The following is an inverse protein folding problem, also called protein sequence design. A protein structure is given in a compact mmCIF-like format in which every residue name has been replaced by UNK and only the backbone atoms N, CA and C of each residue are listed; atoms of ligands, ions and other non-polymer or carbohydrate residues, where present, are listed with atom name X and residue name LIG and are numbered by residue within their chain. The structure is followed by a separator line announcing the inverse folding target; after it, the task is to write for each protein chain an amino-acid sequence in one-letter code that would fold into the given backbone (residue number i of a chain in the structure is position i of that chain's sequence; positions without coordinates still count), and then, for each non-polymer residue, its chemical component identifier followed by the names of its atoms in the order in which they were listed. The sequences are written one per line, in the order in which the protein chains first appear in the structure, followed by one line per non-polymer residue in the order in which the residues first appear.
data_IF_648879153461
#
_entry.id   IF_648879153461
#
_cell.length_a   1.000
_cell.length_b   1.000
_cell.length_c   1.000
_cell.angle_alpha   90.00
_cell.angle_beta   90.00
_cell.angle_gamma   90.00
#
_symmetry.space_group_name_H-M   'P 1'
#
loop_
_entity.id
_entity.type
_entity.pdbx_description
1 polymer ?
#
# COMPACT_ATOMS: atom_id res chain seq x y z
N UNK A 1 15.35 -20.03 11.45
CA UNK A 1 14.77 -19.42 10.17
C UNK A 1 14.01 -19.47 9.80
N UNK A 2 13.76 -18.51 9.42
CA UNK A 2 12.54 -17.98 8.22
C UNK A 2 12.69 -18.96 6.81
N UNK A 3 11.71 -19.58 6.03
CA UNK A 3 11.64 -20.33 4.49
C UNK A 3 10.59 -19.71 4.13
N UNK A 4 10.87 -20.02 2.65
CA UNK A 4 9.92 -19.96 2.09
C UNK A 4 9.76 -21.14 1.25
N UNK A 5 8.30 -22.43 1.41
CA UNK A 5 8.42 -23.37 0.25
C UNK A 5 7.38 -23.18 -0.96
N UNK A 6 7.19 -23.63 -1.89
CA UNK A 6 6.90 -23.78 -3.70
C UNK A 6 6.64 -24.91 -3.52
N UNK A 7 5.18 -25.71 -3.30
CA UNK A 7 4.60 -27.13 -3.53
C UNK A 7 4.03 -26.85 -4.63
N UNK A 8 4.64 -27.29 -6.19
CA UNK A 8 4.38 -27.09 -7.26
C UNK A 8 2.96 -27.76 -7.96
N UNK A 9 2.33 -27.73 -9.07
CA UNK A 9 0.65 -27.71 -10.06
C UNK A 9 0.97 -29.28 -9.85
N UNK A 10 2.27 -29.87 -9.85
CA UNK A 10 2.20 -31.66 -9.92
C UNK A 10 2.14 -32.70 -9.07
N UNK A 11 1.75 -31.39 -7.76
CA UNK A 11 1.69 -32.11 -6.23
C UNK A 11 -0.05 -32.03 -6.25
N UNK A 12 -0.75 -31.26 -6.75
CA UNK A 12 -2.67 -30.77 -6.05
C UNK A 12 -3.11 -32.03 -5.90
N UNK A 13 -3.20 -32.91 -5.78
CA UNK A 13 -3.65 -34.15 -5.31
C UNK A 13 -3.05 -34.44 -4.19
N UNK A 14 -1.40 -34.34 -3.80
CA UNK A 14 -1.07 -34.31 -2.18
C UNK A 14 -0.52 -33.20 -1.67
N UNK A 15 -1.12 -32.16 -2.00
CA UNK A 15 -1.31 -30.82 -0.91
C UNK A 15 -1.62 -31.31 0.21
N UNK A 16 -2.59 -31.67 1.07
CA UNK A 16 -2.71 -31.73 2.46
C UNK A 16 -1.69 -32.67 2.88
N UNK A 17 -0.88 -33.75 2.16
CA UNK A 17 -0.05 -34.95 2.71
C UNK A 17 1.39 -34.10 2.67
N UNK A 18 1.73 -33.27 1.83
CA UNK A 18 3.25 -32.52 1.41
C UNK A 18 2.73 -31.89 2.84
N UNK A 19 2.06 -31.01 3.43
CA UNK A 19 1.33 -30.33 4.28
C UNK A 19 1.76 -30.77 5.83
N UNK A 20 1.11 -32.05 5.72
CA UNK A 20 1.40 -32.80 7.15
C UNK A 20 2.94 -33.85 7.27
N UNK A 21 3.65 -33.55 6.26
CA UNK A 21 5.17 -33.76 6.14
C UNK A 21 5.67 -32.75 6.64
N UNK A 22 5.46 -31.37 5.68
CA UNK A 22 6.24 -30.24 6.48
C UNK A 22 6.26 -30.09 7.89
N UNK A 23 4.78 -30.12 8.92
CA UNK A 23 5.06 -30.18 9.78
C UNK A 23 5.94 -30.65 10.85
N UNK A 24 6.44 -32.06 10.24
CA UNK A 24 6.91 -32.70 11.12
C UNK A 24 8.58 -32.14 11.24
N UNK A 25 8.92 -31.24 10.22
CA UNK A 25 10.32 -31.01 10.42
C UNK A 25 10.03 -29.26 10.41
N UNK A 26 8.93 -28.68 10.58
CA UNK A 26 9.07 -27.15 10.30
C UNK A 26 7.52 -26.60 10.92
N UNK A 27 7.67 -25.32 11.60
CA UNK A 27 6.80 -24.59 11.80
C UNK A 27 5.96 -23.53 10.58
N UNK A 28 4.77 -24.39 10.08
CA UNK A 28 4.41 -23.14 9.41
C UNK A 28 3.39 -22.41 9.65
N UNK A 29 3.94 -21.27 9.61
CA UNK A 29 3.61 -19.73 9.55
C UNK A 29 2.22 -19.78 8.88
N UNK A 30 2.22 -19.60 7.15
CA UNK A 30 1.23 -19.30 6.45
C UNK A 30 1.33 -19.93 5.35
N UNK A 31 0.45 -19.93 4.84
CA UNK A 31 -0.15 -20.67 3.40
C UNK A 31 -1.17 -19.84 2.28
N UNK A 32 -0.36 -19.98 1.18
CA UNK A 32 -0.97 -19.10 0.23
C UNK A 32 -0.96 -20.12 -1.23
N UNK A 33 -2.56 -20.07 -1.51
CA UNK A 33 -2.76 -21.23 -2.98
C UNK A 33 -3.34 -20.16 -3.88
N UNK A 34 -2.75 -20.26 -4.97
CA UNK A 34 -3.00 -19.41 -5.98
C UNK A 34 -2.71 -19.94 -7.77
N UNK A 35 -3.91 -20.03 -8.34
CA UNK A 35 -3.67 -20.18 -9.77
C UNK A 35 -3.72 -19.22 -10.88
N UNK A 36 -1.79 -19.50 -11.16
CA UNK A 36 -1.83 -18.40 -11.77
C UNK A 36 -2.17 -18.16 -13.71
N UNK A 37 -3.01 -19.23 -13.54
CA UNK A 37 -3.49 -19.40 -15.13
C UNK A 37 -2.35 -18.81 -16.26
N UNK A 38 -2.43 -18.32 -17.05
CA UNK A 38 -1.72 -18.00 -18.20
C UNK A 38 -0.27 -17.48 -17.73
N UNK A 39 -0.18 -16.76 -16.59
CA UNK A 39 1.25 -16.33 -16.01
C UNK A 39 2.09 -17.38 -15.04
N UNK A 40 1.42 -18.43 -14.77
CA UNK A 40 2.25 -19.81 -14.33
C UNK A 40 3.41 -19.43 -14.78
N UNK A 41 3.95 -19.92 -16.48
CA UNK A 41 5.67 -19.81 -16.62
C UNK A 41 6.48 -18.53 -16.27
N UNK A 42 5.68 -17.47 -15.80
CA UNK A 42 6.00 -16.31 -15.47
C UNK A 42 6.56 -16.45 -14.16
N UNK A 43 5.65 -16.75 -13.00
CA UNK A 43 6.20 -17.36 -11.81
C UNK A 43 7.14 -18.08 -11.78
N UNK A 44 7.18 -19.04 -12.30
CA UNK A 44 8.45 -19.85 -12.15
C UNK A 44 9.75 -19.20 -12.88
N UNK A 45 9.61 -18.64 -13.85
CA UNK A 45 10.59 -17.71 -14.44
C UNK A 45 11.18 -16.85 -13.29
N UNK A 46 10.34 -16.06 -12.22
CA UNK A 46 11.01 -15.70 -10.98
C UNK A 46 11.73 -15.99 -10.06
N UNK A 47 10.80 -16.99 -9.91
CA UNK A 47 11.47 -18.12 -8.68
C UNK A 47 12.39 -18.77 -9.08
N UNK A 48 12.95 -19.18 -10.29
CA UNK A 48 14.25 -19.60 -11.09
C UNK A 48 14.84 -18.73 -11.39
N UNK A 49 15.61 -17.62 -11.02
CA UNK A 49 16.00 -16.83 -12.48
C UNK A 49 17.79 -17.41 -12.73
N UNK A 50 17.28 -18.39 -13.59
CA UNK A 50 18.57 -18.66 -14.23
C UNK A 50 19.16 -18.07 -15.40
N UNK A 51 20.11 -17.41 -15.88
CA UNK A 51 20.86 -17.01 -17.11
C UNK A 51 21.80 -17.51 -17.93
N UNK A 52 22.03 -17.13 -18.43
CA UNK A 52 23.44 -17.83 -19.53
C UNK A 52 22.78 -20.00 -19.71
N UNK A 53 23.52 -19.83 -19.73
CA UNK A 53 23.72 -21.92 -19.87
C UNK A 53 22.39 -22.74 -18.97
N UNK A 54 21.76 -22.29 -18.60
CA UNK A 54 21.12 -23.21 -17.32
C UNK A 54 19.57 -22.61 -17.73
N UNK A 55 19.22 -21.78 -18.51
CA UNK A 55 18.29 -21.15 -19.16
C UNK A 55 17.21 -22.29 -19.44
N UNK A 56 18.07 -23.45 -20.48
CA UNK A 56 17.20 -24.98 -20.54
C UNK A 56 16.67 -25.13 -19.54
N UNK A 57 17.16 -25.44 -18.29
CA UNK A 57 16.35 -26.02 -16.97
C UNK A 57 14.91 -25.45 -17.06
N UNK A 58 15.22 -24.28 -16.86
CA UNK A 58 13.91 -23.36 -16.47
C UNK A 58 12.57 -23.88 -17.49
N UNK A 59 13.07 -23.72 -18.83
CA UNK A 59 12.16 -23.93 -19.66
C UNK A 59 11.89 -25.50 -19.64
N UNK A 60 12.61 -26.38 -19.79
CA UNK A 60 12.12 -27.70 -18.96
C UNK A 60 11.02 -28.17 -18.48
N UNK A 61 11.30 -27.28 -16.97
CA UNK A 61 10.55 -27.45 -16.11
C UNK A 61 9.02 -26.88 -16.35
N UNK A 62 9.62 -25.56 -16.76
CA UNK A 62 8.16 -25.44 -17.21
C UNK A 62 7.39 -26.30 -18.49
N UNK A 63 7.40 -26.49 -19.45
CA UNK A 63 7.00 -27.47 -20.00
C UNK A 63 6.47 -29.31 -19.56
N UNK A 64 7.05 -29.45 -18.32
CA UNK A 64 6.42 -30.52 -17.81
C UNK A 64 5.81 -30.17 -16.81
N UNK A 65 5.70 -28.77 -16.31
CA UNK A 65 4.62 -28.41 -15.40
C UNK A 65 3.40 -28.04 -16.15
N UNK A 66 3.15 -27.59 -17.16
CA UNK A 66 2.39 -27.04 -18.43
C UNK A 66 1.37 -28.38 -18.97
N UNK A 67 1.50 -29.49 -18.34
CA UNK A 67 1.16 -30.45 -18.87
C UNK A 67 0.30 -30.92 -17.78
N UNK A 68 0.67 -30.20 -16.37
CA UNK A 68 -0.90 -30.26 -15.66
C UNK A 68 -1.92 -29.45 -16.15
N UNK A 69 -3.53 -29.56 -16.38
CA UNK A 69 -4.31 -29.08 -16.74
C UNK A 69 -4.09 -27.74 -15.21
N UNK A 70 -4.27 -28.17 -14.50
CA UNK A 70 -4.21 -27.43 -13.19
C UNK A 70 -2.86 -26.47 -12.83
N UNK A 71 -3.61 -25.31 -12.77
CA UNK A 71 -2.05 -24.45 -12.61
C UNK A 71 -1.85 -23.64 -11.12
N UNK A 72 -2.64 -24.34 -10.73
CA UNK A 72 -2.52 -24.04 -8.78
C UNK A 72 -1.26 -24.22 -8.15
N UNK A 73 -0.41 -23.11 -7.53
CA UNK A 73 0.49 -23.93 -6.55
C UNK A 73 0.45 -23.38 -4.87
N UNK A 74 0.62 -23.92 -4.32
CA UNK A 74 0.82 -23.71 -2.98
C UNK A 74 2.33 -23.34 -2.23
N UNK A 75 2.14 -21.95 -2.03
CA UNK A 75 3.34 -21.40 -1.46
C UNK A 75 3.29 -21.20 0.13
N UNK A 76 3.69 -21.65 0.81
CA UNK A 76 4.17 -21.71 2.13
C UNK A 76 5.61 -21.04 3.14
N UNK A 77 4.85 -20.58 4.17
CA UNK A 77 5.59 -19.35 4.95
C UNK A 77 6.48 -20.82 6.27
N UNK A 78 7.79 -20.67 6.59
CA UNK A 78 7.97 -21.86 7.02
C UNK A 78 8.82 -20.98 8.40
N UNK A 79 8.65 -21.59 9.83
CA UNK A 79 10.15 -21.31 10.85
C UNK A 79 10.44 -22.64 10.84
N UNK A 80 11.91 -23.19 10.25
CA UNK A 80 12.54 -24.50 10.40
C UNK A 80 13.51 -24.16 11.59
N UNK A 81 14.08 -24.80 12.22
CA UNK A 81 15.34 -24.98 13.25
C UNK A 81 16.39 -25.05 12.63
N UNK A 82 17.69 -24.15 13.09
CA UNK A 82 18.51 -23.77 12.03
C UNK A 82 19.78 -23.88 12.76
N UNK A 83 19.77 -24.78 14.12
CA UNK A 83 20.94 -24.80 14.82
C UNK A 83 22.12 -25.47 14.13
N UNK A 84 22.22 -26.06 12.58
CA UNK A 84 23.49 -26.48 12.21
C UNK A 84 23.38 -26.83 10.82
N UNK A 85 24.82 -25.92 10.10
CA UNK A 85 24.87 -25.91 8.77
C UNK A 85 25.72 -27.17 8.44
N UNK A 86 25.43 -27.44 6.70
CA UNK A 86 25.99 -28.53 6.68
C UNK A 86 26.53 -27.91 5.25
N UNK A 87 27.76 -28.22 4.86
CA UNK A 87 28.07 -27.79 3.13
C UNK A 87 27.59 -29.58 2.37
N UNK A 88 27.37 -28.57 1.15
CA UNK A 88 26.49 -29.39 0.55
C UNK A 88 27.54 -28.89 -1.27
N UNK A 89 28.53 -30.00 -1.29
CA UNK A 89 29.06 -30.06 -2.72
C UNK A 89 28.58 -29.92 -3.69
N UNK A 90 27.45 -30.76 -3.95
CA UNK A 90 26.61 -30.03 -5.47
C UNK A 90 26.49 -28.54 -5.87
N UNK A 91 25.93 -27.67 -4.88
CA UNK A 91 25.83 -26.25 -4.96
C UNK A 91 26.84 -25.35 -4.50
N UNK A 92 28.00 -26.00 -3.89
CA UNK A 92 29.35 -25.30 -3.33
C UNK A 92 29.27 -24.16 -2.33
N UNK A 93 27.92 -24.80 -1.09
CA UNK A 93 27.47 -23.45 -0.46
C UNK A 93 27.20 -24.23 0.91
N UNK A 94 27.26 -23.82 2.25
CA UNK A 94 26.83 -24.19 3.35
C UNK A 94 24.94 -23.73 3.29
N UNK A 95 23.67 -24.84 3.98
CA UNK A 95 22.51 -24.98 3.93
C UNK A 95 22.48 -25.02 5.32
N UNK A 96 21.47 -24.75 6.13
CA UNK A 96 21.02 -25.32 7.09
C UNK A 96 20.43 -27.09 7.02
N UNK A 97 21.06 -27.53 7.78
CA UNK A 97 20.97 -28.97 7.88
C UNK A 97 19.60 -29.81 7.53
N UNK A 98 18.27 -29.21 8.47
CA UNK A 98 16.99 -29.37 8.45
C UNK A 98 16.29 -28.89 7.42
N UNK A 99 16.81 -27.66 6.71
CA UNK A 99 16.45 -27.16 4.82
C UNK A 99 16.88 -28.41 4.05
N UNK A 100 17.73 -29.24 4.15
CA UNK A 100 18.57 -30.59 3.22
C UNK A 100 17.78 -31.23 3.27
N UNK A 101 17.81 -32.17 4.58
CA UNK A 101 16.80 -32.69 5.18
C UNK A 101 15.19 -32.63 4.70
N UNK A 102 14.53 -31.90 5.17
CA UNK A 102 13.08 -31.51 4.50
C UNK A 102 12.77 -31.77 2.76
N UNK A 103 13.75 -30.87 2.47
CA UNK A 103 13.58 -30.70 0.62
C UNK A 103 14.14 -32.41 0.73
N UNK A 104 14.77 -33.30 0.90
CA UNK A 104 15.47 -34.45 0.49
C UNK A 104 14.23 -35.22 0.53
N UNK A 105 13.58 -35.32 1.99
CA UNK A 105 12.51 -36.05 1.92
C UNK A 105 11.61 -35.53 1.53
N UNK A 106 10.51 -34.89 1.47
CA UNK A 106 9.32 -34.64 0.20
C UNK A 106 9.55 -35.21 -1.02
N UNK A 107 11.21 -34.27 -1.64
CA UNK A 107 11.02 -34.64 -2.89
C UNK A 107 11.67 -36.21 -3.52
N UNK A 108 11.97 -37.00 -2.59
CA UNK A 108 12.09 -38.36 -2.37
C UNK A 108 10.66 -39.33 -2.29
N UNK A 109 10.03 -38.72 -0.93
CA UNK A 109 9.16 -39.39 -0.95
C UNK A 109 7.89 -39.59 -2.28
N UNK A 110 7.84 -38.02 -2.76
CA UNK A 110 6.69 -38.00 -4.07
C UNK A 110 7.44 -38.54 -5.35
N UNK A 111 9.06 -38.75 -5.57
CA UNK A 111 9.54 -38.88 -6.79
C UNK A 111 8.66 -39.96 -7.42
N UNK A 112 8.62 -40.83 -7.09
CA UNK A 112 7.56 -42.06 -7.84
C UNK A 112 5.94 -42.48 -7.83
N UNK A 113 5.77 -41.16 -7.18
CA UNK A 113 3.96 -40.85 -7.26
C UNK A 113 4.00 -40.18 -8.39
N UNK A 114 4.66 -39.00 -8.69
CA UNK A 114 4.54 -38.27 -9.49
C UNK A 114 4.60 -38.43 -10.68
N UNK A 115 4.05 -38.26 -11.94
CA UNK A 115 4.22 -39.12 -12.96
C UNK A 115 4.53 -37.70 -13.77
N UNK A 116 6.10 -37.88 -14.74
CA UNK A 116 6.78 -37.07 -15.26
C UNK A 116 7.39 -36.22 -14.18
N UNK A 117 7.79 -36.64 -12.88
CA UNK A 117 9.17 -36.25 -12.51
C UNK A 117 9.97 -35.76 -12.84
N UNK A 118 10.17 -34.45 -13.21
CA UNK A 118 11.67 -33.96 -13.36
C UNK A 118 12.19 -32.73 -12.64
N UNK A 119 13.66 -33.04 -12.00
CA UNK A 119 14.21 -31.18 -11.67
C UNK A 119 13.33 -30.64 -10.68
N UNK A 120 12.83 -31.25 -9.71
CA UNK A 120 12.63 -30.91 -8.67
C UNK A 120 11.01 -30.23 -8.46
N UNK A 121 10.20 -30.38 -9.63
CA UNK A 121 8.86 -30.19 -10.35
C UNK A 121 7.87 -30.09 -9.22
N UNK A 122 8.26 -31.08 -7.93
CA UNK A 122 7.49 -30.86 -6.91
C UNK A 122 7.62 -30.08 -5.30
N UNK A 123 8.80 -29.38 -4.86
CA UNK A 123 9.05 -28.67 -4.21
C UNK A 123 10.32 -28.16 -4.47
N UNK A 124 10.55 -26.78 -4.36
CA UNK A 124 10.92 -25.91 -3.90
C UNK A 124 11.21 -25.09 -2.32
N UNK A 125 12.27 -25.02 -2.08
CA UNK A 125 12.26 -24.26 -0.61
C UNK A 125 13.24 -23.26 -0.93
N UNK A 126 13.46 -22.09 -0.10
CA UNK A 126 15.09 -21.33 -0.15
C UNK A 126 15.66 -22.02 1.13
N UNK A 127 17.26 -21.65 0.34
CA UNK A 127 18.75 -22.17 1.28
C UNK A 127 18.47 -21.67 2.34
N UNK A 128 18.50 -20.27 2.95
CA UNK A 128 19.25 -19.17 3.53
C UNK A 128 17.69 -17.88 3.76
N UNK A 129 18.62 -17.16 4.77
CA UNK A 129 17.48 -16.00 5.16
C UNK A 129 17.65 -14.56 4.29
N UNK A 130 19.08 -14.89 3.09
CA UNK A 130 18.48 -13.45 1.58
C UNK A 130 17.89 -14.38 0.91
N UNK A 131 18.14 -15.44 0.30
CA UNK A 131 17.01 -16.30 -0.47
C UNK A 131 15.56 -15.96 0.35
N UNK A 132 15.12 -16.66 1.05
CA UNK A 132 13.93 -16.37 2.03
C UNK A 132 13.52 -14.64 2.00
N UNK A 133 14.19 -13.49 1.97
CA UNK A 133 13.96 -12.29 1.99
C UNK A 133 13.70 -11.95 0.34
N UNK A 134 14.22 -11.96 -0.38
CA UNK A 134 14.09 -11.81 -1.91
C UNK A 134 13.21 -12.81 -2.38
N UNK A 135 12.83 -14.16 -2.00
CA UNK A 135 11.66 -14.82 -2.78
C UNK A 135 10.27 -14.47 -2.08
N UNK A 136 10.30 -14.34 -0.76
CA UNK A 136 9.35 -13.14 0.04
C UNK A 136 9.00 -12.09 -0.84
N UNK A 137 9.59 -11.00 -0.90
CA UNK A 137 9.18 -9.87 -2.01
C UNK A 137 8.81 -10.31 -3.65
N UNK A 138 9.30 -10.59 -3.98
CA UNK A 138 9.40 -11.22 -5.38
C UNK A 138 7.57 -12.11 -5.47
N UNK A 139 7.69 -12.96 -4.68
CA UNK A 139 6.17 -13.73 -4.65
C UNK A 139 5.01 -12.85 -3.92
N UNK A 140 5.18 -12.31 -3.28
CA UNK A 140 4.28 -11.15 -2.79
C UNK A 140 3.79 -10.27 -3.71
N UNK A 141 5.05 -9.69 -4.31
CA UNK A 141 4.85 -8.63 -5.39
C UNK A 141 3.98 -9.49 -6.61
N UNK A 142 5.08 -10.82 -7.65
CA UNK A 142 4.11 -11.23 -8.69
C UNK A 142 2.31 -11.42 -8.04
N UNK A 143 2.13 -12.00 -6.71
CA UNK A 143 0.71 -12.16 -6.51
C UNK A 143 -0.34 -11.04 -6.59
N UNK A 144 -0.02 -9.87 -5.92
CA UNK A 144 -0.43 -8.45 -5.93
C UNK A 144 -0.37 -8.15 -6.91
N UNK A 145 0.66 -8.26 -8.18
CA UNK A 145 0.25 -8.07 -9.68
C UNK A 145 -0.25 -8.87 -10.35
N UNK A 146 -0.07 -9.92 -10.02
CA UNK A 146 -1.41 -10.85 -11.04
C UNK A 146 -3.08 -10.24 -10.83
N UNK A 147 -3.04 -10.69 -9.35
CA UNK A 147 -4.45 -10.35 -9.19
C UNK A 147 -5.01 -8.64 -9.63
N UNK A 148 -4.05 -7.75 -9.41
CA UNK A 148 -4.15 -6.12 -9.92
C UNK A 148 -4.21 -6.13 -11.56
N UNK A 149 -3.79 -6.91 -12.73
CA UNK A 149 -3.29 -7.26 -14.05
C UNK A 149 -4.73 -7.63 -14.25
N UNK A 150 -5.26 -8.23 -13.44
CA UNK A 150 -6.61 -8.98 -14.26
C UNK A 150 -7.90 -8.51 -13.27
N UNK A 151 -7.80 -7.57 -12.74
CA UNK A 151 -8.71 -6.73 -11.75
C UNK A 151 -9.54 -7.48 -11.31
N UNK A 152 -9.16 -8.73 -10.96
CA UNK A 152 -9.60 -9.43 -9.45
C UNK A 152 -9.26 -8.94 -8.04
N UNK A 153 -10.72 -9.46 -7.47
CA UNK A 153 -10.67 -9.01 -5.87
C UNK A 153 -9.66 -10.24 -5.11
N UNK A 154 -8.78 -10.22 -4.13
CA UNK A 154 -7.83 -10.65 -3.63
C UNK A 154 -9.22 -11.29 -2.33
N UNK A 155 -9.23 -12.69 -2.35
CA UNK A 155 -9.67 -13.26 -1.72
C UNK A 155 -8.98 -13.72 -0.32
N UNK A 156 -8.84 -13.17 0.45
CA UNK A 156 -8.13 -13.71 1.94
C UNK A 156 -8.17 -14.81 2.47
N UNK A 157 -9.82 -15.18 2.64
CA UNK A 157 -10.06 -16.35 3.13
C UNK A 157 -9.13 -17.83 2.51
N UNK A 158 -9.21 -17.54 1.33
CA UNK A 158 -8.38 -18.86 0.34
C UNK A 158 -6.68 -18.61 0.72
N UNK A 159 -6.10 -17.66 1.29
CA UNK A 159 -4.79 -17.08 1.51
C UNK A 159 -4.58 -16.99 3.19
N UNK A 160 -5.48 -17.04 3.77
CA UNK A 160 -5.20 -16.95 5.03
C UNK A 160 -5.50 -19.04 5.87
N UNK A 161 -3.51 -19.48 6.38
CA UNK A 161 -3.62 -20.28 6.80
C UNK A 161 -4.30 -20.33 8.72
N UNK A 162 -3.49 -19.53 9.34
CA UNK A 162 -4.04 -18.96 10.81
C UNK A 162 -4.47 -17.95 11.20
N UNK A 163 -5.95 -18.05 11.05
CA UNK A 163 -6.32 -16.42 11.99
C UNK A 163 -6.03 -16.15 13.13
N UNK A 164 -5.42 -16.88 13.92
CA UNK A 164 -4.92 -16.72 15.81
C UNK A 164 -4.25 -16.33 15.98
N UNK A 165 -2.88 -16.36 14.63
CA UNK A 165 -1.98 -15.73 14.33
C UNK A 165 -1.61 -13.99 13.64
N UNK A 166 -2.92 -13.09 13.44
CA UNK A 166 -2.96 -11.83 13.42
C UNK A 166 -2.46 -11.11 14.38
N UNK A 167 -1.75 -10.00 14.32
CA UNK A 167 -1.56 -9.10 15.41
C UNK A 167 -2.61 -8.26 14.59
N UNK A 168 -3.87 -7.97 15.56
CA UNK A 168 -4.54 -6.70 15.25
C UNK A 168 -4.02 -5.27 15.95
N UNK A 169 -3.63 -4.64 15.00
CA UNK A 169 -3.29 -3.60 15.40
C UNK A 169 -3.71 -2.93 15.96
N UNK A 170 -2.98 -2.61 17.31
CA UNK A 170 -3.00 -2.33 18.32
C UNK A 170 -4.74 -1.43 18.31
N UNK A 171 -5.69 -1.58 19.06
CA UNK A 171 -6.34 -0.78 19.68
C UNK A 171 -6.66 0.68 19.46
N UNK A 172 -5.51 1.23 19.94
CA UNK A 172 -5.25 2.81 20.57
C UNK A 172 -5.27 3.60 19.48
N UNK A 173 -6.10 3.21 18.29
CA UNK A 173 -6.90 3.80 17.19
C UNK A 173 -8.06 3.47 17.32
N UNK A 174 -8.62 3.87 18.92
CA UNK A 174 -9.90 3.75 19.41
C UNK A 174 -10.97 4.44 18.86
N UNK A 175 -10.70 5.20 18.09
CA UNK A 175 -11.54 6.09 16.91
C UNK A 175 -12.07 5.42 15.84
N UNK A 176 -11.08 4.34 15.12
CA UNK A 176 -11.49 3.71 14.28
C UNK A 176 -12.12 2.79 14.08
N UNK A 177 -13.56 2.92 13.49
CA UNK A 177 -14.60 1.83 13.39
C UNK A 177 -14.53 0.73 13.03
N UNK A 178 -12.65 0.69 12.35
CA UNK A 178 -12.52 -0.53 11.54
C UNK A 178 -11.84 -1.70 11.39
N UNK A 179 -11.99 -3.01 11.39
CA UNK A 179 -10.71 -3.24 11.80
C UNK A 179 -9.59 -3.50 10.22
N UNK A 180 -8.39 -3.75 11.00
CA UNK A 180 -7.09 -3.32 10.72
C UNK A 180 -6.58 -4.40 11.23
N UNK A 181 -5.59 -5.63 10.22
CA UNK A 181 -4.73 -6.78 10.81
C UNK A 181 -3.31 -6.85 9.85
N UNK A 182 -2.68 -7.18 10.54
CA UNK A 182 -1.51 -7.53 9.73
C UNK A 182 -1.14 -8.63 9.68
N UNK A 183 -0.97 -9.11 8.33
CA UNK A 183 -0.23 -10.30 8.52
C UNK A 183 1.45 -10.60 8.29
N UNK A 184 2.08 -10.64 10.01
CA UNK A 184 3.06 -10.42 10.29
C UNK A 184 4.06 -10.93 9.17
N UNK A 185 4.02 -12.34 8.56
CA UNK A 185 5.23 -12.72 7.77
C UNK A 185 5.07 -12.63 6.78
N UNK A 186 3.76 -12.31 6.09
CA UNK A 186 3.88 -11.60 4.38
C UNK A 186 4.29 -10.21 4.30
N UNK A 187 4.24 -8.89 5.50
CA UNK A 187 4.23 -8.06 5.71
C UNK A 187 2.97 -6.94 4.96
N UNK A 188 1.67 -7.95 5.02
CA UNK A 188 0.92 -7.12 4.14
C UNK A 188 -0.02 -6.82 5.06
N UNK A 189 -1.01 -5.13 4.81
CA UNK A 189 -2.11 -5.31 6.13
C UNK A 189 -3.28 -4.88 5.46
N UNK A 190 -4.19 -6.09 5.64
CA UNK A 190 -6.07 -5.41 5.45
C UNK A 190 -6.07 -4.60 6.34
N UNK A 191 -6.97 -3.35 5.40
CA UNK A 191 -8.05 -2.28 5.87
C UNK A 191 -9.38 -2.81 5.84
N UNK A 192 -10.53 -2.96 6.16
CA UNK A 192 -12.00 -3.19 6.00
C UNK A 192 -12.16 -2.12 5.46
N UNK A 193 -13.33 -1.76 4.78
CA UNK A 193 -13.98 -0.79 4.78
C UNK A 193 -15.16 -0.36 5.55
N UNK A 194 -16.09 0.36 6.17
CA UNK A 194 -17.16 0.67 6.06
C UNK A 194 -18.26 -0.26 5.77
N UNK A 195 -19.18 -0.83 6.08
CA UNK A 195 -20.12 -1.38 5.30
C UNK A 195 -21.04 -0.07 4.77
N UNK A 196 -21.09 -0.68 3.25
CA UNK A 196 -21.80 0.53 2.65
C UNK A 196 -21.23 1.35 2.08
N UNK A 197 -19.69 1.62 2.51
CA UNK A 197 -19.02 2.69 1.78
C UNK A 197 -18.16 2.73 0.70
N UNK A 198 -17.29 3.56 -0.06
CA UNK A 198 -16.93 3.04 -1.04
C UNK A 198 -15.19 3.44 -1.19
N UNK A 199 -14.79 3.27 -0.11
CA UNK A 199 -13.30 3.65 1.05
C UNK A 199 -12.75 2.76 -0.01
N UNK A 200 -12.93 1.52 0.05
CA UNK A 200 -11.61 0.82 -0.40
C UNK A 200 -11.21 1.18 -2.46
N UNK A 201 -12.64 1.51 -2.46
CA UNK A 201 -12.53 1.64 -4.47
C UNK A 201 -11.61 3.66 -4.87
N UNK A 202 -11.71 4.38 -3.41
CA UNK A 202 -11.25 5.59 -3.31
C UNK A 202 -9.70 4.85 -2.90
N UNK A 203 -9.36 4.41 -2.27
CA UNK A 203 -7.90 3.95 -1.55
C UNK A 203 -7.08 2.98 -3.02
N UNK A 204 -7.94 2.14 -3.68
CA UNK A 204 -7.51 1.95 -5.24
C UNK A 204 -7.21 2.87 -6.07
N UNK A 205 -8.42 3.89 -6.68
CA UNK A 205 -8.27 4.72 -7.51
C UNK A 205 -7.37 5.85 -6.74
N UNK A 206 -7.23 6.57 -6.16
CA UNK A 206 -5.87 7.07 -5.50
C UNK A 206 -4.70 6.69 -5.76
N UNK A 207 -4.33 5.53 -5.48
CA UNK A 207 -3.37 4.39 -5.50
C UNK A 207 -2.76 4.72 -7.56
N UNK A 208 -3.78 4.28 -8.21
CA UNK A 208 -3.70 4.48 -9.59
C UNK A 208 -3.16 5.51 -10.27
N UNK A 209 -4.06 6.70 -9.37
CA UNK A 209 -4.10 8.03 -10.13
C UNK A 209 -2.66 8.73 -9.42
N UNK A 210 -2.17 8.54 -8.34
CA UNK A 210 -0.93 9.22 -7.95
C UNK A 210 0.05 8.55 -8.83
N UNK A 211 0.09 7.75 -8.54
CA UNK A 211 1.41 6.73 -9.42
C UNK A 211 1.57 6.77 -10.83
N UNK A 212 -0.26 7.44 -11.50
CA UNK A 212 0.29 8.21 -13.15
C UNK A 212 0.89 10.03 -12.70
N UNK A 213 0.44 10.56 -11.86
CA UNK A 213 0.98 11.57 -11.26
C UNK A 213 2.11 11.53 -11.17
N UNK A 214 2.75 10.90 -11.30
CA UNK A 214 4.34 10.48 -10.36
C UNK A 214 4.55 10.95 -9.16
N UNK A 215 3.43 10.82 -8.26
CA UNK A 215 3.43 11.19 -6.79
C UNK A 215 3.40 9.45 -6.19
N UNK A 216 4.66 9.38 -5.23
CA UNK A 216 4.36 8.41 -4.58
C UNK A 216 3.82 7.82 -3.50
N UNK A 217 3.26 6.80 -3.70
CA UNK A 217 1.75 6.59 -3.06
C UNK A 217 2.34 5.00 -2.35
N UNK A 218 1.26 4.54 -1.02
CA UNK A 218 1.08 3.09 -0.76
C UNK A 218 0.59 2.44 -2.06
N UNK A 219 0.89 1.13 -1.78
CA UNK A 219 0.45 0.22 -3.03
C UNK A 219 -1.22 0.03 -2.55
N UNK A 220 -2.07 0.03 -2.86
CA UNK A 220 -3.36 -0.86 -2.58
C UNK A 220 -4.19 -1.85 -3.30
N UNK A 221 -4.13 -2.84 -3.21
CA UNK A 221 -5.44 -3.91 -3.83
C UNK A 221 -6.33 -4.29 -3.61
N UNK A 222 -7.29 -4.02 -3.92
CA UNK A 222 -8.94 -4.88 -3.88
C UNK A 222 -8.63 -5.89 -3.29
N UNK A 223 -9.28 -6.46 -1.62
CA UNK A 223 -9.61 -7.44 -1.23
C UNK A 223 -10.60 -7.85 -0.65
N UNK A 224 -10.89 -8.98 -0.26
CA UNK A 224 -12.15 -9.34 0.93
C UNK A 224 -11.53 -10.41 1.69
N UNK A 225 -12.01 -10.06 2.75
CA UNK A 225 -12.20 -10.86 4.23
C UNK A 225 -13.01 -11.11 5.33
N UNK A 226 -13.82 -12.72 5.08
CA UNK A 226 -15.09 -12.81 5.57
C UNK A 226 -16.43 -12.38 5.19
N UNK A 227 -15.98 -12.54 3.49
CA UNK A 227 -17.16 -11.39 2.80
C UNK A 227 -17.16 -10.43 2.71
N UNK A 228 -16.34 -9.25 3.61
CA UNK A 228 -16.15 -7.59 3.79
C UNK A 228 -15.19 -7.57 2.89
N UNK A 229 -15.31 -6.37 2.38
CA UNK A 229 -14.43 -5.71 1.39
C UNK A 229 -13.53 -4.61 1.87
N UNK A 230 -12.49 -4.99 1.77
CA UNK A 230 -11.58 -4.34 2.15
C UNK A 230 -10.18 -3.71 1.25
N UNK A 231 -8.80 -2.70 1.84
CA UNK A 231 -7.91 -2.91 0.77
C UNK A 231 -6.91 -3.82 1.47
N UNK A 232 -6.10 -4.41 0.70
CA UNK A 232 -4.64 -5.07 0.67
C UNK A 232 -3.43 -4.00 0.69
N UNK A 233 -2.59 -3.83 1.28
CA UNK A 233 -1.67 -2.80 1.34
C UNK A 233 -0.08 -3.27 1.96
N UNK A 234 0.99 -3.30 1.30
CA UNK A 234 2.28 -3.81 1.43
C UNK A 234 2.90 -2.23 2.69
N UNK A 235 3.43 -3.05 3.51
CA UNK A 235 4.66 -2.58 4.47
C UNK A 235 5.49 -1.56 3.30
N UNK A 236 5.43 -0.30 2.96
CA UNK A 236 6.22 0.85 2.63
C UNK A 236 7.36 0.79 2.95
N UNK A 237 7.88 0.62 4.68
CA UNK A 237 8.73 0.65 5.29
C UNK A 237 10.06 -0.30 5.02
N UNK A 238 11.48 -0.33 4.18
CA UNK A 238 12.36 -1.08 4.25
C UNK A 238 13.31 -1.21 5.95
N UNK A 239 14.04 -2.61 5.67
CA UNK A 239 14.93 -2.24 6.62
C UNK A 239 16.17 -1.33 7.25
N UNK A 240 16.08 -0.75 8.44
CA UNK A 240 16.57 0.45 8.91
C UNK A 240 15.94 1.62 8.81
N UNK A 241 14.51 1.19 8.33
CA UNK A 241 13.99 2.96 8.17
C UNK A 241 12.70 2.79 9.54
N UNK A 242 12.50 4.17 9.54
CA UNK A 242 11.06 4.31 11.07
C UNK A 242 10.42 5.36 10.02
N UNK A 243 9.22 5.34 10.15
CA UNK A 243 7.63 6.52 10.04
C UNK A 243 7.58 7.21 11.01
N UNK A 244 7.70 8.33 10.61
CA UNK A 244 7.31 9.50 11.62
C UNK A 244 5.96 10.47 10.99
N UNK A 245 4.87 10.10 11.58
CA UNK A 245 4.13 10.81 10.81
C UNK A 245 3.86 12.67 11.24
N UNK A 246 3.32 13.33 10.74
CA UNK A 246 3.13 14.96 11.29
C UNK A 246 2.90 15.09 12.47
N UNK A 247 2.23 14.62 13.00
CA UNK A 247 1.46 14.66 14.17
C UNK A 247 3.05 14.83 15.59
N UNK A 248 3.67 13.55 15.34
CA UNK A 248 4.89 13.83 15.96
C UNK A 248 5.97 14.54 15.83
N UNK A 249 6.27 15.32 14.30
CA UNK A 249 6.88 16.49 13.54
C UNK A 249 6.31 17.60 14.57
N UNK A 250 5.08 17.50 14.19
CA UNK A 250 4.55 19.30 14.70
C UNK A 250 4.52 19.23 16.77
N UNK A 251 4.40 18.01 16.56
CA UNK A 251 4.31 17.58 18.53
C UNK A 251 5.97 17.95 18.68
N UNK A 252 6.93 17.60 18.13
CA UNK A 252 8.51 17.91 18.12
C UNK A 252 9.03 19.12 18.40
N UNK A 253 8.22 19.62 17.23
CA UNK A 253 8.50 21.40 17.05
C UNK A 253 7.76 21.56 17.94
N UNK A 254 7.08 21.92 18.62
CA UNK A 254 5.95 22.67 19.76
C UNK A 254 7.08 22.55 20.92
N UNK A 255 7.63 21.27 21.44
CA UNK A 255 8.00 20.94 22.46
C UNK A 255 9.77 22.08 22.75
N UNK A 256 10.33 21.77 21.58
CA UNK A 256 11.60 22.39 21.50
C UNK A 256 11.13 24.52 21.03
N UNK A 257 10.11 25.14 20.91
CA UNK A 257 9.61 26.14 20.81
C UNK A 257 9.56 26.30 22.72
N UNK A 258 9.00 25.09 23.32
CA UNK A 258 8.67 25.47 24.65
C UNK A 258 9.57 24.96 25.67
N UNK A 259 10.32 24.50 25.23
CA UNK A 259 11.78 23.78 26.25
C UNK A 259 13.13 24.52 25.38
N UNK A 260 13.11 24.74 24.66
CA UNK A 260 14.62 24.61 23.91
C UNK A 260 14.98 23.33 23.19
N UNK A 261 14.00 22.41 23.68
CA UNK A 261 14.78 20.84 23.75
C UNK A 261 14.15 19.90 22.42
N UNK A 262 14.93 19.89 21.48
CA UNK A 262 14.10 18.67 19.93
C UNK A 262 14.71 17.62 20.50
N UNK A 263 13.83 16.67 20.12
CA UNK A 263 13.32 15.00 19.59
C UNK A 263 12.33 14.80 19.28
N UNK A 264 12.78 13.78 18.27
CA UNK A 264 11.17 13.29 17.51
C UNK A 264 10.47 12.22 18.49
N UNK A 265 11.23 11.50 19.37
CA UNK A 265 11.15 10.65 20.68
C UNK A 265 10.32 11.26 21.49
N UNK A 266 9.79 12.40 21.82
CA UNK A 266 8.83 13.23 23.14
C UNK A 266 7.88 12.61 23.02
N UNK A 267 6.72 11.88 23.85
CA UNK A 267 5.54 11.54 23.67
C UNK A 267 4.55 12.63 23.35
N UNK A 268 3.57 12.24 22.72
CA UNK A 268 3.01 13.23 22.28
C UNK A 268 2.35 14.54 23.14
N UNK A 269 2.32 15.42 23.86
CA UNK A 269 1.91 16.13 25.06
C UNK A 269 0.40 16.72 24.52
N UNK A 270 0.45 17.32 23.42
CA UNK A 270 -0.92 18.47 22.91
C UNK A 270 -1.67 17.40 22.15
N UNK A 271 -2.99 18.10 22.15
CA UNK A 271 -3.91 17.96 22.33
C UNK A 271 -4.32 17.72 20.19
N UNK A 272 -4.98 17.10 20.00
CA UNK A 272 -4.81 17.13 18.41
C UNK A 272 -5.73 18.64 17.84
N UNK A 273 -6.97 18.98 18.58
CA UNK A 273 -6.87 20.61 18.00
C UNK A 273 -5.34 21.59 18.18
N UNK A 274 -5.12 21.27 18.90
CA UNK A 274 -3.93 22.29 19.00
C UNK A 274 -2.42 21.84 17.80
N UNK A 275 -2.50 20.55 17.57
CA UNK A 275 -1.83 19.93 16.71
C UNK A 275 -2.23 20.32 15.31
N UNK A 276 -3.95 20.05 15.19
CA UNK A 276 -4.31 20.33 13.72
C UNK A 276 -4.04 21.83 13.38
N UNK A 277 -4.20 22.90 14.48
CA UNK A 277 -4.07 24.26 14.23
C UNK A 277 -2.22 24.98 13.24
N UNK A 278 -1.33 23.71 13.63
CA UNK A 278 -0.26 23.91 12.81
C UNK A 278 -0.21 22.44 11.47
N UNK A 279 -1.15 22.02 11.15
CA UNK A 279 -1.12 21.23 9.90
C UNK A 279 -1.59 22.32 8.58
N UNK A 280 -0.85 23.09 8.31
CA UNK A 280 -1.15 24.12 7.14
C UNK A 280 0.32 24.55 6.46
N UNK A 281 0.38 24.99 5.36
CA UNK A 281 1.53 25.11 4.38
C UNK A 281 2.41 26.14 5.29
N UNK A 282 2.08 27.21 5.69
CA UNK A 282 2.89 28.26 6.07
C UNK A 282 3.74 27.64 7.78
N UNK A 283 2.86 27.07 8.49
CA UNK A 283 3.56 26.84 9.58
C UNK A 283 4.31 25.51 9.48
N UNK A 284 3.26 24.32 8.20
CA UNK A 284 4.72 23.31 8.45
C UNK A 284 6.19 24.05 7.45
N UNK A 285 6.03 24.85 6.34
CA UNK A 285 7.22 25.80 6.47
C UNK A 285 8.20 26.24 7.17
N UNK A 286 7.42 26.80 8.19
CA UNK A 286 7.93 27.37 9.55
C UNK A 286 8.70 26.02 10.38
N UNK A 287 8.15 25.11 10.29
CA UNK A 287 8.50 23.78 11.30
C UNK A 287 9.28 22.80 10.24
N UNK A 288 9.32 22.64 9.47
CA UNK A 288 10.39 22.11 8.57
C UNK A 288 11.79 22.72 8.50
N UNK A 289 12.09 24.05 8.24
CA UNK A 289 12.56 25.08 8.09
C UNK A 289 13.44 24.96 9.30
N UNK A 290 12.66 24.78 10.36
CA UNK A 290 13.25 24.94 12.47
C UNK A 290 13.84 23.50 12.03
N UNK A 291 13.33 22.35 11.68
CA UNK A 291 14.52 21.07 11.77
C UNK A 291 15.11 21.26 11.24
N UNK A 292 15.30 21.90 9.83
CA UNK A 292 16.49 21.90 8.85
C UNK A 292 18.01 22.22 9.73
N UNK A 293 17.14 23.47 10.01
CA UNK A 293 18.26 24.32 10.85
C UNK A 293 19.02 23.51 12.08
N UNK A 294 18.26 22.60 12.86
CA UNK A 294 18.59 21.95 14.07
C UNK A 294 19.49 20.74 13.58
N UNK A 295 18.57 19.75 12.72
CA UNK A 295 19.26 18.58 12.15
C UNK A 295 20.16 18.68 11.56
N UNK A 296 20.51 19.95 10.60
CA UNK A 296 22.03 19.84 9.45
C UNK A 296 21.15 19.17 7.76
N UNK A 297 19.65 18.72 8.17
CA UNK A 297 18.82 18.07 6.87
C UNK A 297 18.40 18.94 6.53
N UNK A 298 18.43 18.70 4.89
CA UNK A 298 17.47 19.87 4.17
C UNK A 298 15.89 18.88 4.01
N UNK A 299 15.14 20.08 4.73
CA UNK A 299 13.58 19.09 4.26
C UNK A 299 13.11 20.26 3.17
N UNK A 300 13.22 21.07 2.24
CA UNK A 300 13.08 21.63 0.79
C UNK A 300 11.76 20.44 0.38
N UNK A 301 12.65 19.30 0.48
CA UNK A 301 12.25 18.17 -0.53
C UNK A 301 10.60 17.63 0.19
N UNK A 302 10.47 17.89 1.25
CA UNK A 302 9.22 17.25 2.61
C UNK A 302 8.37 18.22 2.14
N UNK A 303 8.89 19.59 2.29
CA UNK A 303 7.74 20.56 2.09
C UNK A 303 7.57 20.50 0.49
N UNK A 304 8.10 20.58 -1.06
CA UNK A 304 7.78 20.16 -2.32
C UNK A 304 6.73 19.11 -2.26
N UNK A 305 6.59 18.31 -1.72
CA UNK A 305 5.75 17.13 -1.79
C UNK A 305 4.44 17.22 -0.97
N UNK A 306 4.47 17.54 0.37
CA UNK A 306 3.35 18.47 0.74
C UNK A 306 2.34 19.09 0.04
N UNK A 307 3.45 20.40 -0.74
CA UNK A 307 2.36 21.02 -1.93
C UNK A 307 2.02 20.11 -2.51
N UNK A 308 2.82 19.48 -3.25
CA UNK A 308 2.14 18.46 -4.26
C UNK A 308 0.91 17.29 -4.02
N UNK A 309 0.47 16.87 -2.56
CA UNK A 309 -0.18 16.06 -2.51
C UNK A 309 -1.41 17.23 -2.22
N UNK A 310 -1.37 18.09 -1.07
CA UNK A 310 -2.37 19.44 -0.96
C UNK A 310 -2.69 19.72 -2.40
N UNK A 311 -2.10 20.21 -3.20
CA UNK A 311 -2.85 20.14 -4.75
C UNK A 311 -3.66 19.35 -5.39
N UNK A 312 -3.35 18.33 -5.19
CA UNK A 312 -4.11 16.56 -5.55
C UNK A 312 -5.35 16.87 -4.62
N UNK A 313 -4.95 16.57 -3.31
CA UNK A 313 -6.12 16.36 -2.34
C UNK A 313 -7.20 17.64 -2.74
N UNK A 314 -7.14 18.82 -2.97
CA UNK A 314 -7.85 19.74 -3.65
C UNK A 314 -8.51 19.28 -4.53
N UNK A 315 -7.68 18.24 -5.72
CA UNK A 315 -8.55 18.16 -6.99
C UNK A 315 -9.81 17.17 -6.96
N UNK A 316 -9.56 16.24 -5.98
CA UNK A 316 -10.01 14.88 -5.41
C UNK A 316 -11.15 15.51 -4.05
N UNK A 317 -11.14 15.86 -3.39
CA UNK A 317 -12.07 16.64 -2.38
C UNK A 317 -11.53 15.68 -1.62
N UNK A 318 -10.66 15.65 -1.21
CA UNK A 318 -9.78 14.91 0.32
C UNK A 318 -10.11 15.40 1.49
N UNK A 319 -10.95 14.73 2.49
CA UNK A 319 -11.72 15.60 3.48
C UNK A 319 -10.73 15.21 4.79
N UNK A 320 -9.43 14.29 4.46
CA UNK A 320 -9.09 13.74 5.88
C UNK A 320 -7.26 14.01 5.65
N UNK A 321 -6.91 14.81 5.31
CA UNK A 321 -5.49 15.05 5.47
C UNK A 321 -4.98 14.95 6.86
N UNK A 322 -5.07 14.71 7.91
CA UNK A 322 -4.79 15.50 9.13
C UNK A 322 -3.24 15.28 9.47
N UNK A 323 -3.07 15.35 10.20
CA UNK A 323 -1.42 15.78 10.68
C UNK A 323 -0.85 14.05 10.89
N UNK A 324 -1.63 13.03 10.87
CA UNK A 324 -1.46 11.39 10.83
C UNK A 324 -1.72 11.12 9.67
N UNK A 325 -2.02 11.42 8.97
CA UNK A 325 -2.62 10.99 7.27
C UNK A 325 -1.16 11.39 6.14
N UNK A 326 -0.16 12.05 6.65
CA UNK A 326 1.46 12.21 5.72
C UNK A 326 2.06 11.49 7.06
N UNK A 327 3.54 11.77 6.92
CA UNK A 327 4.72 11.98 7.16
C UNK A 327 5.97 11.72 6.77
N UNK A 328 7.49 11.23 7.41
CA UNK A 328 8.33 11.16 6.19
C UNK A 328 8.96 9.85 6.85
N UNK A 329 10.10 9.41 6.27
CA UNK A 329 10.80 8.26 6.50
C UNK A 329 12.12 8.16 7.00
N UNK A 330 12.69 8.07 8.26
CA UNK A 330 13.95 8.22 8.40
C UNK A 330 14.94 6.82 8.68
N UNK A 331 15.45 7.22 7.53
CA UNK A 331 16.80 5.28 7.56
C UNK A 331 17.71 5.81 8.62
N UNK A 332 17.91 5.01 9.45
CA UNK A 332 19.12 4.91 10.72
C UNK A 332 20.24 5.05 10.20
N UNK A 333 20.67 3.82 9.18
CA UNK A 333 21.62 3.38 8.63
C UNK A 333 22.78 4.37 7.68
N UNK A 334 22.04 4.86 6.88
CA UNK A 334 22.70 5.98 6.40
C UNK A 334 21.94 8.05 6.76
N UNK A 335 21.41 7.60 7.68
CA UNK A 335 21.35 9.06 7.86
C UNK A 335 20.20 9.81 6.98
N UNK A 336 19.02 9.57 6.35
CA UNK A 336 18.60 9.85 5.26
C UNK A 336 17.29 10.28 6.11
N UNK A 337 16.64 11.14 5.80
CA UNK A 337 15.35 11.51 5.57
C UNK A 337 14.37 11.39 3.84
N UNK A 338 13.26 10.36 3.97
CA UNK A 338 12.23 11.02 2.67
C UNK A 338 10.94 11.39 3.18
N UNK A 339 10.25 11.65 1.90
CA UNK A 339 8.51 12.12 2.18
C UNK A 339 8.09 10.39 2.01
N UNK A 340 7.32 9.72 2.70
CA UNK A 340 7.02 8.46 3.10
C UNK A 340 5.29 9.00 1.93
N UNK A 341 5.29 7.48 1.02
CA UNK A 341 4.43 7.30 0.45
C UNK A 341 2.91 7.54 1.00
N UNK A 342 2.35 8.46 0.07
CA UNK A 342 0.83 8.95 0.77
C UNK A 342 0.09 8.03 0.44
N UNK A 343 -0.90 7.64 1.74
CA UNK A 343 -1.57 6.62 2.54
C UNK A 343 -2.66 7.52 3.00
N UNK A 344 -3.66 5.92 3.38
CA UNK A 344 -4.95 6.78 3.84
C UNK A 344 -6.15 8.13 3.10
N UNK A 345 -5.91 7.22 2.19
CA UNK A 345 -7.03 8.37 1.21
C UNK A 345 -8.57 7.78 0.72
N UNK A 346 -9.17 7.13 1.91
CA UNK A 346 -10.40 6.63 1.46
C UNK A 346 -11.67 7.54 1.59
N UNK A 347 -11.12 9.24 2.04
CA UNK A 347 -11.97 9.98 2.65
C UNK A 347 -12.18 10.94 1.45
N UNK A 348 -11.67 11.01 -0.36
CA UNK A 348 -12.36 11.57 -1.15
C UNK A 348 -13.16 11.94 -1.49
N UNK A 349 -13.97 12.94 -2.02
CA UNK A 349 -15.59 12.47 -2.67
C UNK A 349 -16.58 12.27 -1.47
N UNK A 350 -16.13 12.23 0.10
CA UNK A 350 -17.47 11.57 0.85
C UNK A 350 -17.45 10.44 0.99
N UNK A 351 -16.65 9.19 0.21
CA UNK A 351 -17.09 8.04 -0.19
C UNK A 351 -17.11 6.91 1.35
N UNK A 352 -16.29 7.99 2.47
CA UNK A 352 -16.58 7.38 3.98
C UNK A 352 -17.51 7.64 4.49
N UNK A 353 -18.84 8.19 3.47
CA UNK A 353 -20.10 8.34 4.75
C UNK A 353 -20.60 7.66 4.00
N UNK A 354 -21.64 6.71 4.34
CA UNK A 354 -22.46 5.87 4.02
C UNK A 354 -23.70 5.96 3.60
N UNK A 355 -24.17 7.70 4.27
CA UNK A 355 -25.50 7.90 4.52
C UNK A 355 -26.13 8.85 3.38
N UNK A 356 -24.60 9.28 2.47
CA UNK A 356 -24.45 10.43 1.49
C UNK A 356 -24.68 10.12 0.29
N UNK A 357 -23.71 8.53 0.54
CA UNK A 357 -23.87 7.94 -0.95
C UNK A 357 -24.65 7.49 -2.28
N UNK A 358 -25.76 7.42 -1.30
CA UNK A 358 -27.17 7.73 -2.62
C UNK A 358 -27.40 8.76 -3.00
N UNK A 359 -27.82 9.85 -2.04
CA UNK A 359 -27.93 11.14 -1.98
C UNK A 359 -27.14 11.86 -2.94
N UNK A 360 -25.58 11.84 -3.18
CA UNK A 360 -25.21 12.10 -4.10
C UNK A 360 -24.96 11.58 -5.66
N UNK A 361 -25.41 10.45 -5.55
CA UNK A 361 -25.42 10.03 -7.27
C UNK A 361 -26.47 10.74 -7.61
N UNK A 362 -27.74 10.49 -6.93
CA UNK A 362 -28.90 10.73 -7.49
C UNK A 362 -28.47 12.63 -7.78
N UNK A 363 -28.23 12.93 -6.50
CA UNK A 363 -27.84 14.62 -7.34
C UNK A 363 -26.78 14.97 -8.48
N UNK A 364 -25.56 14.15 -8.47
CA UNK A 364 -24.86 13.72 -9.84
C UNK A 364 -25.69 13.62 -10.90
N UNK A 365 -26.72 13.40 -11.38
CA UNK A 365 -27.35 13.28 -12.15
C UNK A 365 -28.66 14.14 -12.65
N UNK A 366 -28.97 14.43 -11.49
CA UNK A 366 -30.54 15.59 -11.25
C UNK A 366 -30.24 17.17 -11.20
N UNK A 367 -29.00 17.32 -10.35
CA UNK A 367 -28.71 18.57 -9.74
C UNK A 367 -27.52 18.84 -9.63
N UNK A 368 -26.59 19.60 -10.70
CA UNK A 368 -25.21 19.52 -10.41
C UNK A 368 -24.78 20.90 -9.30
N UNK A 369 -25.95 21.16 -9.52
CA UNK A 369 -25.46 22.70 -8.51
C UNK A 369 -25.35 22.22 -7.50
N UNK A 370 -26.83 21.70 -6.49
CA UNK A 370 -26.82 21.18 -5.40
C UNK A 370 -25.91 20.12 -5.16
N UNK A 371 -25.43 18.88 -6.16
CA UNK A 371 -24.54 18.08 -5.88
C UNK A 371 -22.93 18.58 -5.14
N UNK A 372 -22.60 19.85 -5.81
CA UNK A 372 -21.12 20.45 -5.50
C UNK A 372 -20.92 21.02 -4.58
N UNK A 373 -22.08 21.69 -4.20
CA UNK A 373 -22.92 22.65 -2.52
C UNK A 373 -22.69 21.66 -1.84
N UNK A 374 -23.34 20.33 -1.79
CA UNK A 374 -22.92 19.21 -0.57
C UNK A 374 -21.44 18.68 -0.50
N UNK A 375 -20.32 18.74 -1.84
CA UNK A 375 -19.12 18.17 -1.87
C UNK A 375 -18.32 19.40 -1.03
N UNK A 376 -18.60 20.58 -1.48
CA UNK A 376 -17.85 21.38 -0.90
C UNK A 376 -17.93 21.80 0.64
N UNK A 377 -19.24 21.76 0.78
CA UNK A 377 -19.88 21.67 2.28
C UNK A 377 -18.92 20.88 3.31
N UNK A 378 -18.84 19.38 3.01
CA UNK A 378 -18.62 18.15 3.93
C UNK A 378 -16.84 18.09 3.53
N UNK A 379 -16.51 18.51 2.41
CA UNK A 379 -15.17 18.45 2.11
C UNK A 379 -14.44 19.51 2.28
N UNK A 380 -13.75 19.24 3.69
CA UNK A 380 -12.69 19.89 4.51
C UNK A 380 -11.90 19.30 4.15
N UNK A 381 -10.48 20.28 3.40
CA UNK A 381 -9.32 20.10 3.45
C UNK A 381 -8.43 20.04 4.60
N UNK A 382 -7.75 19.78 4.99
CA UNK A 382 -7.03 20.03 6.49
C UNK A 382 -5.71 21.33 6.28
N UNK A 383 -5.68 21.92 5.06
CA UNK A 383 -5.12 23.44 5.01
C UNK A 383 -5.81 24.43 5.24
N UNK A 384 -6.08 24.77 6.34
CA UNK A 384 -6.32 26.00 6.98
C UNK A 384 -5.71 26.75 6.64
N UNK A 385 -5.77 28.12 6.36
CA UNK A 385 -5.25 29.13 6.29
C UNK A 385 -5.33 29.76 8.02
N UNK A 386 -4.04 30.44 8.31
CA UNK A 386 -3.36 30.18 9.78
C UNK A 386 -4.17 31.19 10.76
N UNK A 387 -5.47 31.82 10.01
CA UNK A 387 -6.01 32.31 10.90
C UNK A 387 -7.56 32.05 11.43
N UNK A 388 -7.81 31.15 10.32
CA UNK A 388 -9.28 30.32 10.53
C UNK A 388 -9.91 29.83 12.31
N UNK A 389 -10.65 30.48 13.27
CA UNK A 389 -11.02 29.48 14.32
C UNK A 389 -11.79 28.26 13.83
N UNK A 390 -11.76 28.31 12.95
CA UNK A 390 -12.77 27.18 12.40
C UNK A 390 -11.48 26.07 11.80
N UNK A 391 -11.73 24.90 11.89
CA UNK A 391 -10.88 24.00 11.99
C UNK A 391 -11.69 23.66 10.37
N UNK A 392 -12.75 23.68 9.98
CA UNK A 392 -13.22 23.51 8.21
C UNK A 392 -13.86 24.52 7.70
N UNK A 393 -12.62 24.78 6.38
CA UNK A 393 -13.01 25.47 5.64
C UNK A 393 -13.40 25.26 4.48
N UNK A 394 -14.41 25.27 3.65
CA UNK A 394 -15.34 24.86 2.61
C UNK A 394 -13.80 25.13 1.38
N UNK A 395 -13.47 23.69 0.89
CA UNK A 395 -12.92 23.57 -0.24
C UNK A 395 -13.06 24.80 -1.03
N UNK A 396 -14.04 25.14 -1.75
CA UNK A 396 -14.56 26.41 -2.47
C UNK A 396 -13.77 27.40 -1.63
N UNK A 397 -13.76 27.59 -0.71
CA UNK A 397 -13.23 28.83 -0.31
C UNK A 397 -11.38 28.42 -0.47
N UNK A 398 -11.37 27.29 0.03
CA UNK A 398 -9.84 27.05 -0.22
C UNK A 398 -8.91 27.02 -1.43
N UNK A 399 -9.64 26.64 -2.01
CA UNK A 399 -9.42 27.46 -3.64
C UNK A 399 -8.94 28.70 -3.75
N UNK A 400 -9.99 29.40 -3.82
CA UNK A 400 -10.28 31.09 -3.79
C UNK A 400 -9.21 31.87 -2.83
N UNK A 401 -8.64 30.95 -1.73
CA UNK A 401 -8.06 31.90 -1.09
C UNK A 401 -6.65 31.67 -1.07
N UNK A 402 -6.03 30.52 -1.73
CA UNK A 402 -4.53 30.02 -2.27
C UNK A 402 -3.75 31.09 -2.27
N UNK A 403 -2.50 31.29 -1.74
CA UNK A 403 -1.74 32.25 -2.04
C UNK A 403 -0.53 31.65 -2.78
N UNK A 404 -0.20 30.40 -1.94
CA UNK A 404 0.85 30.09 -2.68
C UNK A 404 1.37 29.24 -3.82
N UNK A 405 2.07 30.00 -4.48
CA UNK A 405 2.35 30.27 -6.09
C UNK A 405 2.77 28.70 -6.42
N UNK A 406 3.33 28.04 -5.74
CA UNK A 406 3.95 26.63 -5.85
C UNK A 406 2.35 25.85 -5.99
N UNK A 407 1.59 26.05 -5.33
CA UNK A 407 0.68 25.05 -4.99
C UNK A 407 -0.16 25.31 -6.23
N UNK A 408 -0.63 26.56 -6.65
CA UNK A 408 -1.27 27.17 -7.57
C UNK A 408 -0.73 26.34 -9.21
N UNK A 409 0.59 26.26 -9.24
CA UNK A 409 1.34 25.71 -10.45
C UNK A 409 1.37 24.34 -10.45
N UNK A 410 1.28 23.21 -9.15
CA UNK A 410 0.96 22.27 -8.84
C UNK A 410 -0.60 21.78 -9.43
N UNK A 411 -2.09 22.61 -8.91
CA UNK A 411 -3.14 22.55 -9.22
C UNK A 411 -2.86 22.96 -10.76
N UNK A 412 -2.47 23.58 -11.72
CA UNK A 412 -2.48 23.80 -13.41
C UNK A 412 -1.76 22.42 -13.28
N UNK A 413 -0.40 22.41 -13.21
CA UNK A 413 -0.62 21.11 -13.96
C UNK A 413 -1.28 19.51 -13.70
N UNK A 414 -1.45 19.08 -12.56
CA UNK A 414 -1.97 18.15 -12.19
C UNK A 414 -3.73 18.47 -13.15
N UNK A 415 -3.93 19.20 -12.86
CA UNK A 415 -5.55 19.54 -14.11
C UNK A 415 -5.52 19.17 -15.45
N UNK A 416 -4.24 19.78 -15.46
CA UNK A 416 -3.59 19.63 -17.17
C UNK A 416 -3.23 18.18 -17.24
N UNK A 417 -2.97 17.21 -16.92
CA UNK A 417 -2.58 15.92 -16.70
C UNK A 417 -4.35 15.31 -16.68
N UNK A 418 -4.60 15.57 -15.52
CA UNK A 418 -6.33 14.50 -15.61
C UNK A 418 -6.95 15.25 -16.61
N UNK A 419 -6.92 16.00 -17.13
CA UNK A 419 -7.57 16.56 -18.76
C UNK A 419 -7.31 15.78 -20.18
N UNK A 420 -5.91 15.25 -20.14
CA UNK A 420 -5.08 15.35 -21.13
C UNK A 420 -4.82 13.54 -21.00
N UNK A 421 -5.26 12.99 -20.14
CA UNK A 421 -5.29 11.60 -19.87
C UNK A 421 -6.37 11.12 -20.20
N UNK A 422 -6.99 10.63 -20.82
CA UNK A 422 -8.47 9.61 -20.23
C UNK A 422 -7.89 8.94 -19.26
N UNK A 423 -7.55 9.08 -18.32
CA UNK A 423 -6.87 8.38 -16.53
C UNK A 423 -8.23 7.24 -16.61
N UNK A 424 -8.02 6.25 -17.68
CA UNK A 424 -9.14 4.83 -17.64
C UNK A 424 -8.23 4.65 -16.32
N UNK A 425 -9.34 4.67 -15.44
CA UNK A 425 -8.99 4.13 -14.09
C UNK A 425 -10.23 2.80 -13.58
N UNK A 426 -9.38 1.84 -14.30
CA UNK A 426 -10.63 1.04 -13.71
C UNK A 426 -11.38 0.31 -12.47
N UNK A 427 -12.10 0.66 -12.06
CA UNK A 427 -12.66 0.38 -10.59
C UNK A 427 -13.70 -0.35 -10.88
N UNK A 428 -14.17 -1.50 -10.42
CA UNK A 428 -15.28 -2.49 -10.62
C UNK A 428 -16.68 -2.13 -9.88
N UNK A 429 -16.85 -0.64 -10.32
CA UNK A 429 -18.09 -0.03 -9.21
C UNK A 429 -18.35 1.29 -10.09
N UNK A 430 -19.55 1.11 -10.49
CA UNK A 430 -20.04 1.38 -11.71
C UNK A 430 -20.80 3.18 -10.63
N UNK A 431 -21.38 3.11 -9.98
CA UNK A 431 -21.71 4.04 -8.93
C UNK A 431 -20.93 4.81 -8.76
N UNK A 432 -19.72 4.16 -7.70
CA UNK A 432 -18.28 4.72 -7.57
C UNK A 432 -17.81 5.68 -8.63
N UNK A 433 -17.59 5.45 -9.79
CA UNK A 433 -17.63 5.77 -11.31
C UNK A 433 -18.18 7.45 -11.60
N UNK A 434 -19.12 6.90 -11.50
CA UNK A 434 -19.76 8.15 -11.64
C UNK A 434 -20.21 9.41 -10.89
N UNK A 435 -19.86 8.91 -9.44
CA UNK A 435 -20.07 9.97 -7.91
C UNK A 435 -18.64 10.67 -8.82
N UNK A 436 -17.54 10.03 -8.72
CA UNK A 436 -16.40 10.42 -9.04
C UNK A 436 -15.55 11.42 -10.08
N UNK A 437 -16.37 10.29 -11.26
CA UNK A 437 -15.61 11.23 -11.96
C UNK A 437 -16.60 12.89 -12.32
N UNK A 438 -18.23 12.84 -11.90
CA UNK A 438 -18.86 14.25 -11.95
C UNK A 438 -18.30 15.10 -11.02
N UNK A 439 -18.10 14.14 -9.46
CA UNK A 439 -17.34 15.30 -8.66
C UNK A 439 -15.84 15.84 -9.34
N UNK A 440 -15.04 15.33 -9.80
CA UNK A 440 -13.72 15.69 -10.11
C UNK A 440 -13.98 16.15 -11.52
N UNK A 441 -14.57 16.47 -12.42
CA UNK A 441 -14.74 17.26 -13.45
C UNK A 441 -15.29 18.76 -13.55
N UNK A 442 -16.40 18.79 -12.44
CA UNK A 442 -16.84 19.44 -11.59
C UNK A 442 -16.16 20.39 -10.70
N UNK A 443 -15.34 20.23 -10.35
CA UNK A 443 -14.20 20.56 -9.41
C UNK A 443 -13.27 20.87 -10.22
N UNK A 444 -12.82 20.40 -10.96
CA UNK A 444 -11.42 21.18 -12.08
C UNK A 444 -11.86 21.98 -12.55
N UNK A 445 -13.25 22.24 -13.67
CA UNK A 445 -13.71 23.53 -13.79
C UNK A 445 -13.83 24.91 -12.73
N UNK A 446 -14.28 24.20 -11.84
CA UNK A 446 -14.48 25.28 -10.92
C UNK A 446 -12.87 26.06 -10.67
N UNK A 447 -11.68 24.96 -10.02
CA UNK A 447 -10.58 25.56 -9.84
C UNK A 447 -10.16 26.04 -10.94
N UNK A 448 -10.28 25.85 -12.48
CA UNK A 448 -9.47 26.29 -13.22
C UNK A 448 -10.08 27.91 -13.80
N UNK A 449 -11.35 27.66 -13.46
CA UNK A 449 -11.95 29.31 -13.81
C UNK A 449 -11.54 30.25 -12.71
N UNK A 450 -11.31 29.94 -11.22
CA UNK A 450 -10.71 30.19 -10.20
C UNK A 450 -9.43 31.36 -10.47
N UNK A 451 -8.62 30.19 -10.94
CA UNK A 451 -7.11 30.57 -11.33
C UNK A 451 -7.17 31.58 -12.29
N UNK A 452 -7.64 31.11 -13.61
CA UNK A 452 -7.71 32.33 -14.80
C UNK A 452 -8.71 33.63 -14.25
N UNK A 453 -9.61 33.68 -13.45
CA UNK A 453 -9.64 35.22 -13.06
C UNK A 453 -8.77 35.76 -11.91
N UNK A 454 -8.02 35.29 -11.23
CA UNK A 454 -7.02 36.08 -10.47
C UNK A 454 -6.37 36.67 -11.59
N UNK A 455 -5.46 35.52 -12.54
CA UNK A 455 -4.63 36.88 -14.00
C UNK A 455 -5.36 37.81 -14.48
N UNK A 456 -6.90 37.85 -14.71
CA UNK A 456 -7.54 39.34 -15.16
C UNK A 456 -7.37 40.16 -14.20
N UNK A 457 -7.58 39.90 -12.96
CA UNK A 457 -7.43 40.95 -11.88
C UNK A 457 -5.89 41.57 -11.38
N UNK A 458 -4.84 41.05 -11.75
CA UNK A 458 -3.36 41.54 -12.07
C UNK A 458 -3.19 42.47 -13.13
N UNK A 459 -3.98 42.31 -14.37
CA UNK A 459 -3.20 42.90 -15.57
C UNK A 459 -4.46 44.65 -15.35
#
# INVERSE_FOLDING_TARGET
MKAISVIWNSMNEHVNEALNDIKEYAIIKDIISVDFKEDFPNFIRKVYPYTGKDTWKVNYKIENMEKYDNKNITIVFLDIDNEKKIFVERKDIYIYENVEKLKSFIRNKYKNIIDGYAFDNVFHMTDDEEEYKATKDLVIDFILKFYDKNNEIINLDNIIYDKSKYEYLDKTYENGKRNKFFMCDNGLMFKEQTENSFECFAEKYCYELFKKLDIKVAEYYLAKYNNKMGVLTKNFLKENEIFIDGTHIINAYLNYIETGFFSINVPIRYDMPTITRYNNIEDLKIILNTMSKITGIDMSLILSNLKKIFAVDMILLQSDRNSNNWGIIYNHKNKSLDFAPVYDNSNICLFNDTKLIDNLYNLAKTDKTMFMELMYNYSTTVLTEKNSDNYFTPQNKLIEQIQDNEIKNYLKYYIDLIQKEEIGINIPNSKFEYILTNAINNNVEFISNTLDNEKKLVK
#
